data_IF_528360825951
#
_entry.id   IF_528360825951
#
_cell.length_a   1.000
_cell.length_b   1.000
_cell.length_c   1.000
_cell.angle_alpha   90.00
_cell.angle_beta   90.00
_cell.angle_gamma   90.00
#
_symmetry.space_group_name_H-M   'P 1'
#
loop_
_entity.id
_entity.type
_entity.pdbx_description
1 polymer ?
#
# COMPACT_ATOMS: atom_id res chain seq x y z
N UNK A 1 22.37 13.78 3.63
CA UNK A 1 22.77 13.14 2.17
C UNK A 1 23.47 12.14 2.13
N UNK A 2 23.24 11.00 1.98
CA UNK A 2 23.25 9.33 2.31
C UNK A 2 24.65 8.68 1.26
N UNK A 3 24.57 10.34 0.42
CA UNK A 3 26.19 9.32 -0.62
C UNK A 3 25.38 8.51 -2.10
N UNK A 4 24.01 8.44 -2.21
CA UNK A 4 23.95 8.16 -3.37
C UNK A 4 22.97 9.12 -4.37
N UNK A 5 22.93 9.18 -5.40
CA UNK A 5 21.72 9.87 -6.30
C UNK A 5 20.40 8.95 -6.76
N UNK A 6 19.63 9.52 -5.81
CA UNK A 6 18.12 9.02 -5.73
C UNK A 6 17.83 9.03 -7.26
N UNK A 7 17.99 10.00 -8.10
CA UNK A 7 17.29 10.31 -9.58
C UNK A 7 17.98 9.02 -10.08
N UNK A 8 18.99 8.98 -10.04
CA UNK A 8 20.07 8.22 -10.96
C UNK A 8 20.18 6.79 -10.81
N UNK A 9 19.04 6.81 -9.35
CA UNK A 9 18.82 4.91 -9.06
C UNK A 9 17.20 4.96 -9.46
N UNK A 10 16.04 5.70 -9.86
CA UNK A 10 15.21 6.20 -10.48
C UNK A 10 15.29 5.31 -11.86
N UNK A 11 16.08 6.30 -12.76
CA UNK A 11 16.04 5.69 -14.01
C UNK A 11 17.31 4.83 -14.19
N UNK A 12 17.78 4.37 -12.89
CA UNK A 12 18.23 2.81 -13.43
C UNK A 12 17.16 1.89 -13.00
N UNK A 13 16.38 1.56 -12.63
CA UNK A 13 14.97 1.10 -12.12
C UNK A 13 14.28 0.92 -13.56
N UNK A 14 14.32 1.80 -14.12
CA UNK A 14 13.51 1.71 -15.42
C UNK A 14 13.95 0.98 -17.09
N UNK A 15 15.04 0.36 -16.24
CA UNK A 15 15.76 -0.48 -17.18
C UNK A 15 14.74 -1.90 -17.15
N UNK A 16 14.06 -2.55 -15.83
CA UNK A 16 13.22 -3.37 -15.37
C UNK A 16 11.56 -2.62 -15.81
N UNK A 17 11.43 -1.92 -15.18
CA UNK A 17 10.30 -1.18 -14.95
C UNK A 17 9.54 -0.08 -15.96
N UNK A 18 9.87 -0.44 -17.88
CA UNK A 18 9.63 0.38 -18.39
C UNK A 18 10.59 0.02 -19.89
N UNK A 19 11.76 -0.57 -19.72
CA UNK A 19 12.92 -0.55 -21.15
C UNK A 19 12.44 -1.94 -21.08
N UNK A 20 12.28 -3.27 -19.97
CA UNK A 20 12.32 -4.59 -19.88
C UNK A 20 10.90 -5.06 -19.99
N UNK A 21 9.78 -4.45 -18.82
CA UNK A 21 8.69 -4.91 -19.22
C UNK A 21 8.20 -3.65 -19.12
N UNK A 22 7.02 -2.97 -20.38
CA UNK A 22 6.74 -2.06 -20.13
C UNK A 22 5.51 -2.43 -20.66
N UNK A 23 4.31 -1.20 -20.63
CA UNK A 23 2.76 -1.30 -20.38
C UNK A 23 2.54 -1.32 -22.06
N UNK A 24 1.34 -1.67 -22.26
CA UNK A 24 0.56 -1.40 -23.18
C UNK A 24 -0.50 -0.56 -23.57
N UNK A 25 -0.97 0.45 -22.43
CA UNK A 25 -1.54 1.17 -22.27
C UNK A 25 -0.99 2.65 -21.46
N UNK A 26 -1.04 3.84 -21.96
CA UNK A 26 -0.69 4.74 -20.60
C UNK A 26 -1.54 4.84 -19.29
N UNK A 27 -2.93 4.22 -18.90
CA UNK A 27 -3.27 3.30 -17.99
C UNK A 27 -3.00 2.88 -17.18
N UNK A 28 -1.88 1.66 -17.50
CA UNK A 28 -1.10 1.62 -16.90
C UNK A 28 0.16 2.07 -16.07
N UNK A 29 0.50 2.80 -16.60
CA UNK A 29 1.91 3.94 -16.34
C UNK A 29 2.66 4.18 -14.92
N UNK A 30 1.47 3.68 -14.15
CA UNK A 30 2.56 3.24 -12.72
C UNK A 30 2.88 2.19 -12.08
N UNK A 31 3.14 1.29 -13.61
CA UNK A 31 3.55 0.23 -13.48
C UNK A 31 5.55 0.34 -13.67
N UNK A 32 5.75 1.56 -14.44
CA UNK A 32 6.76 2.21 -14.62
C UNK A 32 7.13 3.17 -13.37
N UNK A 33 6.51 3.88 -13.20
CA UNK A 33 6.57 5.27 -11.76
C UNK A 33 7.03 4.26 -10.68
N UNK A 34 5.76 3.70 -10.65
CA UNK A 34 5.45 2.96 -9.00
C UNK A 34 6.25 2.00 -8.67
N UNK A 35 6.84 1.57 -9.63
CA UNK A 35 7.72 0.36 -9.04
C UNK A 35 9.25 1.09 -9.31
N UNK A 36 9.29 1.92 -10.41
CA UNK A 36 10.46 2.35 -10.02
C UNK A 36 10.85 3.48 -8.66
N UNK A 37 9.85 3.91 -7.90
CA UNK A 37 10.12 4.26 -6.93
C UNK A 37 10.34 3.46 -5.52
N UNK A 38 9.37 2.48 -5.55
CA UNK A 38 9.56 1.13 -5.00
C UNK A 38 10.76 0.60 -5.01
N UNK A 39 11.56 0.37 -5.97
CA UNK A 39 12.50 -0.05 -6.15
C UNK A 39 13.85 1.36 -5.22
N UNK A 40 14.10 2.04 -5.14
CA UNK A 40 13.89 3.30 -4.29
C UNK A 40 14.07 2.89 -3.16
N UNK A 41 12.77 2.42 -2.64
CA UNK A 41 12.34 1.79 -1.07
C UNK A 41 13.09 0.45 -0.98
N UNK A 42 12.92 -0.32 -1.80
CA UNK A 42 14.22 -1.06 -1.55
C UNK A 42 15.51 -1.06 -1.34
N UNK A 43 16.18 -0.30 -2.27
CA UNK A 43 17.48 0.10 -1.97
C UNK A 43 18.10 0.27 -0.87
N UNK A 44 16.98 1.21 0.02
CA UNK A 44 17.34 2.03 1.29
C UNK A 44 16.95 0.91 2.30
N UNK A 45 16.10 -0.17 2.25
CA UNK A 45 15.74 -1.32 2.93
C UNK A 45 17.06 -2.25 3.30
N UNK A 46 17.57 -2.39 1.98
CA UNK A 46 18.85 -3.51 1.90
C UNK A 46 20.00 -2.48 2.62
N UNK A 47 20.27 -1.67 2.07
CA UNK A 47 20.93 -0.86 2.66
C UNK A 47 21.66 -0.32 3.40
N UNK A 48 20.29 0.15 4.26
CA UNK A 48 20.47 0.66 5.40
C UNK A 48 19.14 0.15 6.51
N UNK A 49 18.45 -0.94 6.42
CA UNK A 49 17.61 -1.93 6.90
C UNK A 49 16.00 -1.42 7.05
N UNK A 50 15.19 -1.77 7.50
CA UNK A 50 14.00 -1.56 7.24
C UNK A 50 13.49 -0.29 7.87
N UNK A 51 14.23 -0.04 9.29
CA UNK A 51 13.68 1.60 9.49
C UNK A 51 14.02 2.32 8.30
N UNK A 52 14.58 2.99 7.90
CA UNK A 52 15.04 3.64 6.96
C UNK A 52 13.77 3.13 5.79
N UNK A 53 13.15 2.02 5.05
CA UNK A 53 12.04 1.76 4.16
C UNK A 53 11.18 2.57 4.86
N UNK A 54 10.56 2.26 6.21
CA UNK A 54 9.43 2.62 6.69
C UNK A 54 9.11 3.99 7.24
N UNK A 55 10.61 4.60 7.25
CA UNK A 55 10.79 6.28 7.14
C UNK A 55 10.57 6.62 5.83
N UNK A 56 11.13 6.14 4.46
CA UNK A 56 10.71 6.52 3.32
C UNK A 56 9.28 6.93 3.02
N UNK A 57 8.30 5.88 3.36
CA UNK A 57 6.98 5.25 3.15
C UNK A 57 6.36 6.87 4.07
N UNK A 58 6.50 6.75 5.26
CA UNK A 58 5.72 7.32 5.89
C UNK A 58 6.47 9.13 6.49
N UNK A 59 7.69 9.16 5.98
CA UNK A 59 8.35 10.77 6.12
C UNK A 59 8.38 11.40 4.71
N UNK A 60 8.04 10.26 3.51
CA UNK A 60 8.95 11.23 2.95
C UNK A 60 7.82 11.19 1.67
N UNK A 61 7.31 9.75 1.54
CA UNK A 61 6.51 9.59 0.65
C UNK A 61 4.72 9.90 0.71
N UNK A 62 4.25 9.62 1.98
CA UNK A 62 2.79 9.46 2.67
C UNK A 62 2.76 11.44 2.28
N UNK A 63 3.47 12.20 2.05
CA UNK A 63 2.98 13.81 2.45
C UNK A 63 2.84 13.95 0.49
N UNK A 64 3.45 13.25 -0.30
CA UNK A 64 3.51 13.81 -1.70
C UNK A 64 2.21 13.24 -2.35
N UNK A 65 1.70 12.10 -1.55
CA UNK A 65 0.45 11.76 -2.26
C UNK A 65 -0.60 12.43 -2.43
N UNK A 66 -1.25 12.99 -3.54
CA UNK A 66 -2.48 13.69 -3.77
C UNK A 66 -3.83 12.94 -3.01
N UNK A 67 -4.64 13.37 -2.12
CA UNK A 67 -5.56 13.15 -1.65
C UNK A 67 -6.74 12.93 -3.21
N UNK A 68 -7.64 11.87 -2.89
CA UNK A 68 -8.80 11.70 -3.75
C UNK A 68 -8.65 11.76 -5.35
N UNK A 69 -7.09 10.55 -5.96
CA UNK A 69 -7.44 10.85 -7.48
C UNK A 69 -6.84 9.17 -7.69
N UNK A 70 -7.45 8.56 -8.66
CA UNK A 70 -7.09 7.17 -8.43
C UNK A 70 -5.38 7.07 -9.27
N UNK A 71 -4.89 5.88 -9.07
CA UNK A 71 -4.14 5.36 -10.07
C UNK A 71 -3.80 5.09 -11.37
N UNK A 72 -5.23 4.74 -11.68
CA UNK A 72 -5.09 3.98 -12.99
C UNK A 72 -6.46 4.52 -13.44
N UNK A 73 -6.36 5.07 -14.93
CA UNK A 73 -7.58 5.67 -15.42
C UNK A 73 -8.61 5.01 -16.38
N UNK A 74 -9.45 5.29 -17.01
CA UNK A 74 -9.93 4.18 -18.21
C UNK A 74 -8.56 4.18 -19.62
N UNK A 75 -8.82 3.28 -20.53
CA UNK A 75 -8.08 2.97 -21.11
C UNK A 75 -8.04 3.70 -22.32
N UNK A 76 -7.39 4.36 -23.17
CA UNK A 76 -7.12 5.50 -24.22
C UNK A 76 -6.89 7.10 -23.77
N UNK A 77 -6.64 7.02 -22.13
CA UNK A 77 -6.11 8.28 -21.28
C UNK A 77 -5.03 8.76 -22.24
N UNK A 78 -5.34 10.01 -22.36
CA UNK A 78 -3.71 10.43 -23.17
C UNK A 78 -2.55 10.64 -21.80
N UNK A 79 -1.58 10.82 -22.17
CA UNK A 79 -0.26 10.87 -21.25
C UNK A 79 -0.40 12.41 -20.26
N UNK A 80 -1.23 13.20 -21.30
CA UNK A 80 -1.53 14.71 -20.10
C UNK A 80 -2.08 14.34 -18.98
N UNK A 81 -3.25 13.14 -19.54
CA UNK A 81 -3.79 13.00 -18.56
C UNK A 81 -3.90 12.33 -16.98
N UNK A 82 -2.62 11.12 -17.37
CA UNK A 82 -1.80 10.69 -16.45
C UNK A 82 -0.78 10.84 -15.85
N UNK A 83 -0.23 12.34 -16.57
CA UNK A 83 1.11 12.92 -15.94
C UNK A 83 -0.16 13.80 -14.34
N UNK A 84 -1.35 13.81 -14.84
CA UNK A 84 -1.91 14.96 -13.69
C UNK A 84 -2.31 13.94 -12.32
N UNK A 85 -2.06 12.82 -12.40
CA UNK A 85 -2.41 11.53 -11.32
C UNK A 85 -1.04 11.46 -10.65
N UNK A 86 -1.32 10.59 -9.71
CA UNK A 86 -0.08 9.90 -8.77
C UNK A 86 0.42 8.65 -9.32
N UNK A 87 0.62 8.33 -10.50
CA UNK A 87 1.08 6.31 -10.93
C UNK A 87 2.64 6.83 -9.91
N UNK A 88 3.20 7.52 -9.48
CA UNK A 88 4.43 7.39 -8.96
C UNK A 88 4.50 7.18 -7.72
N UNK A 89 3.64 7.82 -6.54
CA UNK A 89 4.15 8.17 -5.45
C UNK A 89 2.74 7.24 -4.58
N UNK A 90 1.68 7.47 -5.08
CA UNK A 90 0.35 6.70 -4.78
C UNK A 90 0.56 5.00 -5.21
N UNK A 91 1.18 4.79 -6.82
CA UNK A 91 1.85 3.39 -7.02
C UNK A 91 2.70 2.82 -6.28
N UNK A 92 3.56 3.55 -5.75
CA UNK A 92 4.76 3.27 -5.04
C UNK A 92 3.81 2.64 -3.49
N UNK A 93 3.64 3.07 -2.94
CA UNK A 93 2.48 3.08 -1.82
C UNK A 93 1.56 1.95 -2.02
N UNK A 94 0.71 1.94 -2.98
CA UNK A 94 -0.02 0.62 -3.02
C UNK A 94 1.03 -0.50 -3.33
N UNK A 95 2.14 -0.62 -3.80
CA UNK A 95 3.24 -1.52 -4.03
C UNK A 95 3.42 -2.14 -1.90
N UNK A 96 3.81 -0.65 -1.27
CA UNK A 96 4.03 -0.89 -0.10
C UNK A 96 2.86 -1.58 0.89
N UNK A 97 1.74 -1.30 0.43
CA UNK A 97 0.60 -1.75 1.61
C UNK A 97 0.13 -3.15 0.83
N UNK A 98 0.75 -3.65 -0.23
CA UNK A 98 0.39 -5.06 -1.08
C UNK A 98 1.27 -5.64 -0.23
N UNK A 99 2.57 -5.31 0.11
CA UNK A 99 3.58 -6.31 0.77
C UNK A 99 3.45 -6.63 2.30
N UNK A 100 2.56 -5.39 2.69
CA UNK A 100 2.07 -5.64 4.48
C UNK A 100 1.04 -6.55 4.31
N UNK A 101 0.18 -6.45 3.00
CA UNK A 101 -1.20 -7.10 3.21
C UNK A 101 -1.01 -8.80 3.65
N UNK A 102 0.25 -9.23 2.07
CA UNK A 102 0.38 -10.35 1.86
C UNK A 102 1.90 -11.17 2.24
N UNK A 103 2.95 -10.52 2.86
CA UNK A 103 3.77 -10.97 3.96
C UNK A 103 4.94 -10.82 2.42
N UNK A 104 6.18 -10.80 2.76
CA UNK A 104 7.32 -11.01 1.86
C UNK A 104 7.42 -11.62 1.02
N UNK A 105 7.38 -12.94 1.36
CA UNK A 105 7.44 -13.69 0.39
C UNK A 105 6.61 -14.18 -0.46
N UNK A 106 5.70 -14.00 -0.42
CA UNK A 106 4.35 -13.86 -1.50
C UNK A 106 4.98 -12.85 -2.57
N UNK A 107 4.92 -11.49 -1.81
CA UNK A 107 5.39 -10.39 -2.36
C UNK A 107 6.87 -10.69 -3.65
N UNK A 108 7.57 -10.81 -2.83
CA UNK A 108 8.88 -10.24 -3.66
C UNK A 108 8.38 -12.28 -5.16
N UNK A 109 8.17 -12.78 -4.68
CA UNK A 109 7.62 -14.29 -5.55
C UNK A 109 6.34 -13.77 -6.47
N UNK A 110 5.82 -12.51 -6.52
CA UNK A 110 4.87 -11.57 -7.43
C UNK A 110 5.71 -11.02 -8.32
N UNK A 111 6.57 -10.11 -7.49
CA UNK A 111 7.26 -9.25 -8.04
C UNK A 111 8.48 -9.96 -9.16
N UNK A 112 8.72 -11.06 -9.13
CA UNK A 112 9.73 -12.04 -10.40
C UNK A 112 9.06 -12.71 -10.84
N UNK A 113 7.65 -13.17 -11.04
CA UNK A 113 6.68 -13.92 -11.48
C UNK A 113 6.03 -13.02 -12.78
N UNK A 114 5.35 -11.67 -11.87
CA UNK A 114 5.47 -10.34 -12.83
C UNK A 114 6.39 -9.79 -13.76
N UNK A 115 7.89 -9.35 -13.57
CA UNK A 115 9.09 -9.06 -14.32
C UNK A 115 9.28 -10.36 -15.27
N UNK A 116 8.92 -11.61 -15.53
CA UNK A 116 8.94 -12.70 -16.15
C UNK A 116 8.30 -13.17 -16.87
N UNK A 117 6.81 -12.53 -16.56
CA UNK A 117 5.25 -12.98 -17.03
C UNK A 117 5.32 -12.80 -18.69
N UNK A 118 5.82 -11.85 -19.25
CA UNK A 118 5.94 -12.00 -20.60
C UNK A 118 7.09 -11.95 -21.70
N UNK A 119 8.00 -12.17 -20.97
CA UNK A 119 9.43 -12.97 -21.36
C UNK A 119 9.29 -13.79 -22.92
N UNK A 120 8.25 -14.06 -23.30
CA UNK A 120 7.81 -14.64 -24.63
C UNK A 120 7.00 -13.66 -25.35
N UNK A 121 6.61 -12.84 -25.22
CA UNK A 121 5.90 -11.93 -25.75
C UNK A 121 6.76 -10.93 -26.88
N UNK A 122 6.45 -10.72 -27.85
CA UNK A 122 7.21 -9.80 -28.77
C UNK A 122 7.90 -8.49 -28.22
N UNK A 123 6.72 -7.69 -27.31
CA UNK A 123 6.72 -6.00 -27.04
C UNK A 123 7.00 -6.44 -25.12
N UNK A 124 7.06 -6.90 -24.62
CA UNK A 124 7.19 -7.35 -23.20
C UNK A 124 5.79 -6.68 -22.66
N UNK A 125 4.73 -6.26 -22.79
CA UNK A 125 3.66 -5.33 -22.91
C UNK A 125 2.87 -6.40 -21.56
N UNK A 126 2.73 -5.20 -20.46
CA UNK A 126 1.51 -5.89 -19.47
C UNK A 126 0.85 -4.89 -19.33
N UNK A 127 0.04 -5.35 -18.01
CA UNK A 127 -0.76 -4.52 -17.88
C UNK A 127 -1.66 -4.12 -16.48
N UNK A 128 -2.34 -3.82 -15.66
CA UNK A 128 -2.51 -3.51 -14.28
C UNK A 128 -3.54 -5.26 -14.56
N UNK A 129 -4.17 -5.59 -15.05
CA UNK A 129 -5.07 -6.74 -14.74
C UNK A 129 -4.04 -7.90 -14.93
N UNK A 130 -2.90 -7.92 -15.65
CA UNK A 130 -2.21 -8.94 -15.77
C UNK A 130 -1.50 -9.20 -14.30
N UNK A 131 -0.86 -8.03 -14.04
CA UNK A 131 -0.45 -7.79 -12.51
C UNK A 131 -1.30 -8.33 -11.09
N UNK A 132 -2.58 -8.13 -11.01
CA UNK A 132 -3.46 -8.22 -10.56
C UNK A 132 -3.78 -9.66 -10.57
N UNK A 133 -3.96 -10.43 -11.58
CA UNK A 133 -4.06 -11.85 -11.88
C UNK A 133 -2.61 -12.40 -11.55
N UNK A 134 -2.18 -11.68 -11.72
CA UNK A 134 -0.74 -12.68 -10.72
C UNK A 134 -0.40 -12.73 -9.51
N UNK A 135 -0.96 -11.75 -8.56
CA UNK A 135 -1.23 -11.59 -7.41
C UNK A 135 -1.99 -12.60 -6.99
N UNK A 136 -3.39 -12.82 -7.44
CA UNK A 136 -4.37 -13.11 -7.00
C UNK A 136 -4.05 -14.64 -7.29
N UNK A 137 -3.49 -15.32 -8.38
CA UNK A 137 -3.00 -16.51 -8.46
C UNK A 137 -1.84 -17.19 -7.41
N UNK A 138 -0.83 -16.00 -7.26
CA UNK A 138 0.08 -16.67 -6.38
C UNK A 138 -0.08 -17.12 -5.07
N UNK A 139 -0.92 -16.19 -4.82
CA UNK A 139 -1.73 -16.33 -3.09
C UNK A 139 -2.56 -16.94 -2.75
N UNK A 140 -3.18 -17.49 -4.12
CA UNK A 140 -4.45 -18.53 -4.03
C UNK A 140 -5.47 -17.87 -3.53
N UNK A 141 -5.90 -16.37 -3.46
CA UNK A 141 -6.96 -16.04 -2.90
C UNK A 141 -7.20 -14.82 -4.00
N UNK A 142 -8.31 -14.24 -3.54
CA UNK A 142 -9.09 -12.59 -4.76
C UNK A 142 -8.93 -11.72 -3.53
N UNK A 143 -8.07 -10.85 -3.85
CA UNK A 143 -7.86 -9.70 -3.51
C UNK A 143 -7.88 -8.32 -4.02
N UNK A 144 -8.88 -8.38 -5.54
CA UNK A 144 -9.54 -7.31 -6.05
C UNK A 144 -9.62 -6.09 -5.37
N UNK A 145 -10.49 -6.50 -3.98
CA UNK A 145 -11.06 -5.57 -3.24
C UNK A 145 -10.22 -4.40 -2.96
N UNK A 146 -9.31 -4.83 -2.83
CA UNK A 146 -7.72 -3.88 -2.42
C UNK A 146 -7.36 -3.31 -3.78
N UNK A 147 -7.22 -3.71 -4.90
CA UNK A 147 -6.85 -2.84 -5.48
C UNK A 147 -7.94 -2.43 -6.62
N UNK A 148 -9.61 -2.62 -6.44
CA UNK A 148 -10.66 -1.44 -6.63
C UNK A 148 -10.45 -0.39 -5.80
N UNK A 149 -10.07 -0.13 -4.60
CA UNK A 149 -10.00 0.63 -3.69
C UNK A 149 -8.85 1.63 -4.32
N UNK A 150 -7.60 1.10 -4.36
CA UNK A 150 -6.48 2.08 -4.15
C UNK A 150 -5.35 2.23 -5.84
N UNK A 151 -6.26 1.54 -6.63
CA UNK A 151 -5.62 2.25 -8.04
C UNK A 151 -7.31 2.71 -8.74
N UNK A 152 -8.06 1.79 -8.68
CA UNK A 152 -9.31 2.94 -9.46
C UNK A 152 -10.32 3.95 -8.68
N UNK A 153 -10.17 3.76 -7.32
CA UNK A 153 -11.07 4.99 -6.47
C UNK A 153 -10.16 6.01 -6.15
N UNK A 154 -11.23 7.14 -6.37
CA UNK A 154 -10.75 8.28 -5.90
C UNK A 154 -10.85 8.83 -4.52
N UNK A 155 -10.85 8.01 -3.63
CA UNK A 155 -11.53 7.74 -2.23
C UNK A 155 -10.50 6.98 -1.19
N UNK A 156 -9.91 7.36 -0.08
CA UNK A 156 -9.53 5.84 0.94
C UNK A 156 -10.93 5.58 1.31
N UNK A 157 -10.47 4.41 1.85
CA UNK A 157 -11.68 3.68 2.78
C UNK A 157 -11.72 3.98 4.12
N UNK A 158 -12.58 4.33 4.64
CA UNK A 158 -12.66 4.82 6.14
C UNK A 158 -12.78 3.97 6.86
N UNK A 159 -11.86 4.15 8.31
CA UNK A 159 -11.61 3.54 9.07
C UNK A 159 -12.41 3.94 10.86
N UNK A 160 -13.98 3.29 10.82
CA UNK A 160 -14.30 3.74 12.01
C UNK A 160 -14.04 3.35 13.29
N UNK A 161 -13.67 4.64 14.29
CA UNK A 161 -13.37 4.08 15.69
C UNK A 161 -14.56 5.03 16.82
N UNK A 162 -14.84 3.86 17.27
CA UNK A 162 -15.45 4.54 18.28
C UNK A 162 -14.41 3.96 19.60
N UNK A 163 -14.60 5.09 21.26
CA UNK A 163 -13.84 4.77 22.16
C UNK A 163 -15.15 4.37 23.31
N UNK A 164 -15.42 3.62 24.15
CA UNK A 164 -15.85 3.71 25.25
C UNK A 164 -15.39 3.51 26.67
N UNK A 165 -15.36 4.44 27.33
CA UNK A 165 -14.71 4.11 28.77
C UNK A 165 -15.63 3.07 29.69
N UNK A 166 -14.87 2.39 30.23
CA UNK A 166 -15.57 1.65 31.42
C UNK A 166 -14.57 1.92 32.84
N UNK A 167 -15.33 0.94 33.73
CA UNK A 167 -14.71 1.37 35.29
C UNK A 167 -13.22 0.99 35.24
N UNK A 168 -12.47 0.26 34.41
CA UNK A 168 -11.00 -0.77 34.77
C UNK A 168 -10.60 -0.69 33.17
N UNK A 169 -11.58 -0.89 31.98
CA UNK A 169 -10.99 -0.52 30.46
C UNK A 169 -11.58 0.00 30.11
N UNK A 170 -10.73 0.81 28.86
CA UNK A 170 -11.35 1.20 27.95
C UNK A 170 -11.48 0.41 26.51
N UNK A 171 -12.60 0.66 25.80
CA UNK A 171 -12.90 -0.38 24.64
C UNK A 171 -13.10 0.51 23.46
N UNK A 172 -11.87 -0.28 22.79
CA UNK A 172 -12.28 0.60 21.49
C UNK A 172 -12.42 -0.54 20.45
N UNK A 173 -13.58 0.11 19.88
CA UNK A 173 -14.36 -0.47 18.77
C UNK A 173 -13.73 0.26 17.27
N UNK A 174 -13.40 -0.90 16.17
CA UNK A 174 -12.63 -0.35 14.91
C UNK A 174 -13.86 -1.29 13.74
N UNK A 175 -14.19 -0.55 12.61
CA UNK A 175 -14.78 -1.33 11.87
C UNK A 175 -14.40 -0.40 10.36
N UNK A 176 -14.31 -1.32 8.79
CA UNK A 176 -13.89 -0.29 8.10
C UNK A 176 -15.79 0.05 7.29
N UNK A 177 -15.98 1.10 7.17
CA UNK A 177 -16.78 1.52 6.85
C UNK A 177 -17.12 0.69 5.33
N UNK A 178 -16.28 0.59 4.38
CA UNK A 178 -16.33 -0.07 2.52
C UNK A 178 -16.94 -1.47 3.16
N UNK A 179 -18.14 -1.45 2.71
CA UNK A 179 -18.87 -3.33 2.81
C UNK A 179 -17.60 -3.84 1.70
N UNK A 180 -17.33 -5.02 2.47
CA UNK A 180 -16.48 -6.26 1.61
C UNK A 180 -14.84 -5.76 1.73
N UNK A 181 -14.41 -4.44 2.14
CA UNK A 181 -13.43 -4.48 2.57
C UNK A 181 -12.41 -5.09 3.63
N UNK A 182 -11.34 -5.52 3.71
CA UNK A 182 -10.65 -6.37 4.95
C UNK A 182 -9.54 -6.36 4.96
N UNK A 183 -8.85 -5.29 4.74
CA UNK A 183 -7.74 -4.44 4.80
C UNK A 183 -7.34 -4.44 6.39
N UNK A 184 -6.02 -5.13 6.67
CA UNK A 184 -5.90 -5.55 7.82
C UNK A 184 -4.51 -3.78 9.25
N UNK A 185 -5.17 -4.10 10.31
CA UNK A 185 -4.67 -2.42 10.63
C UNK A 185 -3.95 -2.88 11.84
N UNK A 186 -3.02 -2.17 11.70
CA UNK A 186 -1.63 -2.70 13.27
C UNK A 186 -2.19 -1.20 14.17
N UNK A 187 -2.47 -1.94 15.75
CA UNK A 187 -3.10 -1.12 16.72
C UNK A 187 -1.51 -1.24 17.84
N UNK A 188 -0.91 0.15 18.49
CA UNK A 188 -0.25 -0.23 19.03
C UNK A 188 -1.10 1.13 20.49
N UNK A 189 -0.68 -0.20 21.62
CA UNK A 189 -1.37 0.69 23.20
C UNK A 189 -0.23 0.05 24.27
N UNK A 190 -0.66 0.86 25.00
CA UNK A 190 0.52 0.13 26.32
C UNK A 190 -0.55 -0.58 27.15
N UNK A 191 -0.11 -2.17 27.89
CA UNK A 191 -0.83 -2.59 28.58
C UNK A 191 0.04 -2.49 29.88
N UNK A 192 -0.58 -3.29 30.82
CA UNK A 192 -0.02 -3.65 32.25
C UNK A 192 1.17 -4.30 32.40
N UNK A 193 1.56 -5.00 31.07
CA UNK A 193 3.43 -5.89 30.96
C UNK A 193 3.72 -4.84 30.40
N UNK A 194 3.46 -3.93 29.56
CA UNK A 194 4.35 -3.01 28.62
C UNK A 194 3.33 -2.36 27.55
N UNK A 195 4.39 -2.48 26.34
CA UNK A 195 3.67 -2.18 25.23
C UNK A 195 3.58 -3.33 23.95
N UNK A 196 2.39 -2.87 23.81
CA UNK A 196 1.43 -4.05 23.08
C UNK A 196 0.99 -3.61 21.86
N UNK A 197 1.77 -4.60 20.50
CA UNK A 197 1.31 -4.29 19.00
C UNK A 197 0.41 -5.53 18.65
N UNK A 198 -0.55 -5.17 18.30
CA UNK A 198 -1.70 -6.27 16.93
C UNK A 198 -2.13 -5.91 16.20
N UNK A 199 -1.37 -6.72 15.30
CA UNK A 199 -2.04 -6.60 13.79
C UNK A 199 -3.84 -7.73 13.76
N UNK A 200 -4.50 -7.10 13.54
CA UNK A 200 -6.25 -7.00 13.62
C UNK A 200 -6.85 -7.13 12.07
N UNK A 201 -7.15 -7.61 11.67
CA UNK A 201 -8.39 -8.69 10.34
C UNK A 201 -9.42 -7.69 10.85
N UNK A 202 -9.96 -6.89 10.13
CA UNK A 202 -10.83 -6.09 10.55
C UNK A 202 -11.98 -5.90 8.96
N UNK A 203 -13.18 -6.04 9.37
CA UNK A 203 -13.86 -5.73 8.37
C UNK A 203 -15.06 -4.74 8.87
N UNK A 204 -15.86 -5.02 7.32
CA UNK A 204 -16.88 -3.85 8.01
C UNK A 204 -18.03 -4.13 8.99
N UNK A 205 -17.87 -5.14 10.07
CA UNK A 205 -18.34 -5.42 11.14
C UNK A 205 -17.12 -5.46 12.58
N UNK A 206 -17.67 -4.65 13.69
CA UNK A 206 -16.94 -3.94 14.62
C UNK A 206 -16.11 -5.09 15.62
N UNK A 207 -15.00 -4.72 15.66
CA UNK A 207 -13.89 -5.70 16.44
C UNK A 207 -13.70 -4.51 17.99
N UNK A 208 -13.91 -5.41 18.68
CA UNK A 208 -13.64 -4.62 19.63
C UNK A 208 -12.11 -5.11 20.70
N UNK A 209 -11.73 -4.03 21.26
CA UNK A 209 -10.00 -3.95 21.97
C UNK A 209 -10.36 -3.78 23.56
N UNK A 210 -10.24 -4.12 24.55
CA UNK A 210 -9.79 -3.79 25.29
C UNK A 210 -8.50 -3.55 25.80
N UNK A 211 -8.75 -2.02 26.11
CA UNK A 211 -7.00 -1.84 26.33
C UNK A 211 -7.27 -1.42 27.76
N UNK A 212 -6.18 -1.32 28.73
CA UNK A 212 -6.17 -0.58 30.44
C UNK A 212 -6.56 0.84 30.41
N UNK A 213 -7.40 1.47 31.19
CA UNK A 213 -7.62 2.26 31.37
C UNK A 213 -7.38 3.63 31.35
N UNK A 214 -7.65 4.52 30.48
CA UNK A 214 -6.85 6.25 30.46
C UNK A 214 -5.69 5.53 29.22
N UNK A 215 -5.51 4.53 29.19
CA UNK A 215 -4.75 4.73 28.05
C UNK A 215 -4.67 4.93 26.34
N UNK A 216 -4.01 5.63 25.59
CA UNK A 216 -3.93 6.05 24.08
C UNK A 216 -3.71 4.90 23.37
N UNK A 217 -4.77 4.49 22.19
CA UNK A 217 -4.11 3.86 21.17
C UNK A 217 -3.92 4.28 20.28
N UNK A 218 -2.60 4.08 19.56
CA UNK A 218 -2.34 3.88 18.16
C UNK A 218 -2.51 3.28 17.23
N UNK A 219 -3.39 4.38 16.12
CA UNK A 219 -3.98 3.54 14.88
C UNK A 219 -2.80 3.50 14.05
N UNK A 220 -2.23 2.24 12.90
CA UNK A 220 -1.40 2.13 12.37
C UNK A 220 0.09 3.34 12.46
N UNK A 221 0.26 2.68 13.30
CA UNK A 221 1.65 3.92 13.63
C UNK A 221 2.95 4.26 12.80
N UNK A 222 2.92 3.16 12.15
CA UNK A 222 3.84 2.91 10.70
C UNK A 222 3.32 3.94 9.42
N UNK A 223 2.21 4.20 9.19
CA UNK A 223 0.96 4.61 8.52
C UNK A 223 1.73 4.12 6.70
N UNK A 224 1.31 2.16 7.19
CA UNK A 224 1.52 1.61 6.27
C UNK A 224 0.43 1.02 5.87
N UNK A 225 -1.19 2.34 5.94
CA UNK A 225 -2.11 2.12 5.18
C UNK A 225 -2.53 3.61 4.73
N UNK A 226 -3.02 3.36 3.99
CA UNK A 226 -3.83 4.77 3.48
C UNK A 226 -5.20 4.47 3.97
N UNK A 227 -5.81 5.38 4.51
CA UNK A 227 -6.91 5.42 5.05
C UNK A 227 -7.16 6.92 5.79
N UNK A 228 -8.84 7.38 5.81
CA UNK A 228 -9.42 8.03 6.25
C UNK A 228 -9.80 7.50 7.88
N UNK A 229 -9.39 8.17 8.72
CA UNK A 229 -9.96 7.58 10.18
C UNK A 229 -11.29 8.74 10.57
N UNK A 230 -12.40 8.03 10.92
CA UNK A 230 -13.38 8.06 11.18
C UNK A 230 -13.70 8.33 12.62
N UNK A 231 -13.88 9.19 13.74
CA UNK A 231 -13.87 8.90 15.06
C UNK A 231 -15.26 9.06 15.77
N UNK A 232 -15.91 8.55 15.86
CA UNK A 232 -17.29 7.98 16.10
C UNK A 232 -17.67 8.27 17.68
N UNK A 233 -18.25 9.07 17.74
CA UNK A 233 -18.81 9.46 19.76
C UNK A 233 -19.58 8.26 20.00
#
# INVERSE_FOLDING_TARGET
DKGYDFLLFHELAHEWWGNYLSVSDWADFWIHEGFAIYSEALFLEEKYGLNEYNKFFKKNLLKKIPLNRPVVLDRNSTMKQIMGLDPYYKGAYVLHMLRYVIGDDYFFKIIDEFLHSKKQSPNNQVSTSDFINIVNKTIDANIDWFFQVYLYENKYPVLNKKINHGSNHTFVELSWENKGFTMPIEVFYKSNTGFTEKRLALTNEPTMIAIPQYNNIKIDPDKRVLLTLNEID
#
